data_IF_530489212403
#
_entry.id   IF_530489212403
#
_cell.length_a   1.000
_cell.length_b   1.000
_cell.length_c   1.000
_cell.angle_alpha   90.00
_cell.angle_beta   90.00
_cell.angle_gamma   90.00
#
_symmetry.space_group_name_H-M   'P 1'
#
loop_
_entity.id
_entity.type
_entity.pdbx_description
1 polymer ?
#
# COMPACT_ATOMS: atom_id res chain seq x y z
N UNK A 1 -19.82 20.89 -47.56
CA UNK A 1 -19.49 19.94 -48.83
C UNK A 1 -19.43 18.20 -48.62
N UNK A 2 -19.94 17.29 -48.25
CA UNK A 2 -19.56 16.07 -47.87
C UNK A 2 -18.67 15.35 -48.60
N UNK A 3 -17.70 14.60 -47.93
CA UNK A 3 -17.30 13.17 -48.61
C UNK A 3 -15.98 12.56 -47.61
N UNK A 4 -16.19 12.03 -46.50
CA UNK A 4 -16.29 10.42 -46.45
C UNK A 4 -15.01 9.82 -47.05
N UNK A 5 -14.23 8.86 -46.08
CA UNK A 5 -13.65 7.96 -46.38
C UNK A 5 -12.12 7.40 -47.19
N UNK A 6 -10.92 6.82 -46.51
CA UNK A 6 -10.73 5.45 -46.38
C UNK A 6 -10.01 4.87 -45.78
N UNK A 7 -10.42 3.70 -45.28
CA UNK A 7 -9.54 2.10 -44.43
C UNK A 7 -8.26 1.79 -45.75
N UNK A 8 -7.27 1.72 -45.58
CA UNK A 8 -6.75 0.57 -46.25
C UNK A 8 -5.54 0.11 -45.45
N UNK A 9 -5.49 -1.50 -45.40
CA UNK A 9 -5.01 -2.30 -44.16
C UNK A 9 -3.65 -3.01 -45.23
N UNK A 10 -2.71 -3.39 -44.33
CA UNK A 10 -2.31 -4.80 -44.71
C UNK A 10 -0.81 -4.34 -45.66
N UNK A 11 0.79 -4.70 -44.96
CA UNK A 11 1.58 -6.10 -45.35
C UNK A 11 2.29 -6.10 -44.02
N UNK A 12 2.41 -7.27 -43.43
CA UNK A 12 3.45 -7.43 -42.55
C UNK A 12 4.75 -7.53 -43.28
N UNK A 13 6.07 -7.51 -42.98
CA UNK A 13 7.07 -8.39 -43.36
C UNK A 13 8.29 -8.53 -42.42
N UNK A 14 7.86 -10.08 -42.07
CA UNK A 14 8.93 -10.85 -41.02
C UNK A 14 10.29 -10.88 -42.08
N UNK A 15 11.75 -11.10 -41.84
CA UNK A 15 12.77 -11.16 -42.17
C UNK A 15 13.23 -11.94 -40.38
N UNK A 16 13.00 -13.05 -40.48
CA UNK A 16 13.98 -14.09 -39.65
C UNK A 16 15.52 -14.20 -40.71
N UNK A 17 16.36 -14.27 -39.94
CA UNK A 17 17.92 -14.94 -40.33
C UNK A 17 18.71 -15.59 -39.26
N UNK A 18 18.46 -16.92 -39.42
CA UNK A 18 19.20 -18.18 -38.02
C UNK A 18 20.92 -17.68 -37.95
N UNK A 19 21.85 -17.81 -36.92
CA UNK A 19 22.60 -18.28 -36.78
C UNK A 19 22.66 -19.44 -35.80
N UNK A 20 23.40 -20.54 -36.38
CA UNK A 20 24.00 -21.73 -35.82
C UNK A 20 25.18 -21.42 -34.84
N UNK A 21 25.21 -22.36 -34.04
CA UNK A 21 26.38 -22.39 -32.82
C UNK A 21 28.26 -23.22 -33.72
N UNK A 22 28.42 -22.60 -32.91
CA UNK A 22 30.04 -23.82 -32.68
C UNK A 22 30.70 -23.40 -31.51
N UNK A 23 30.45 -24.79 -31.08
CA UNK A 23 31.06 -25.17 -30.02
C UNK A 23 32.73 -25.09 -29.80
N UNK A 24 33.49 -24.52 -28.94
CA UNK A 24 34.96 -25.16 -28.68
C UNK A 24 34.93 -24.87 -27.31
N UNK A 25 34.89 -26.28 -26.41
CA UNK A 25 35.51 -25.99 -24.99
C UNK A 25 36.85 -25.91 -24.27
N UNK A 26 37.18 -26.01 -23.42
CA UNK A 26 38.34 -26.71 -22.66
C UNK A 26 38.33 -25.91 -21.26
N UNK A 27 38.12 -26.64 -20.40
CA UNK A 27 38.44 -26.03 -18.86
C UNK A 27 38.32 -27.59 -18.31
N UNK A 28 39.05 -28.55 -18.28
CA UNK A 28 40.20 -29.14 -17.40
C UNK A 28 39.87 -29.48 -15.79
N UNK A 29 38.96 -30.62 -15.72
CA UNK A 29 39.03 -31.11 -14.87
C UNK A 29 40.08 -32.12 -14.76
N UNK A 30 40.94 -31.73 -12.87
CA UNK A 30 41.96 -32.96 -13.29
C UNK A 30 41.55 -33.55 -11.93
N UNK A 31 41.58 -34.90 -12.06
CA UNK A 31 41.84 -35.75 -11.21
C UNK A 31 42.75 -35.93 -10.42
N UNK A 32 43.39 -35.80 -9.06
CA UNK A 32 44.18 -36.68 -8.55
C UNK A 32 43.91 -38.19 -8.33
N UNK A 33 44.68 -38.61 -8.66
CA UNK A 33 45.26 -40.22 -8.72
C UNK A 33 45.85 -40.48 -6.89
N UNK A 34 45.04 -40.99 -6.65
CA UNK A 34 45.66 -41.27 -5.22
C UNK A 34 47.05 -42.82 -5.67
N UNK A 35 48.11 -42.24 -4.84
CA UNK A 35 49.14 -43.07 -4.83
C UNK A 35 48.99 -44.11 -3.28
N UNK A 36 49.11 -45.49 -3.38
CA UNK A 36 48.89 -45.99 -2.55
C UNK A 36 50.55 -46.28 -1.79
N UNK A 37 50.51 -46.43 -0.80
CA UNK A 37 51.56 -46.96 0.20
C UNK A 37 50.90 -47.12 1.84
N UNK A 38 51.22 -48.45 2.36
CA UNK A 38 50.64 -48.93 3.36
C UNK A 38 50.60 -48.28 4.93
N UNK A 39 49.45 -49.04 5.61
CA UNK A 39 49.78 -48.54 6.95
C UNK A 39 48.36 -48.13 8.19
N UNK A 40 47.94 -49.77 8.63
CA UNK A 40 47.43 -49.65 9.21
C UNK A 40 46.12 -48.94 10.51
N UNK A 41 45.08 -49.56 10.48
CA UNK A 41 44.16 -49.84 12.02
C UNK A 41 43.46 -48.03 12.46
N UNK A 42 42.35 -48.63 12.54
CA UNK A 42 41.56 -47.14 13.10
C UNK A 42 40.01 -47.22 12.70
N UNK A 43 38.80 -48.31 13.34
CA UNK A 43 37.78 -47.87 12.79
C UNK A 43 37.24 -46.53 13.28
N UNK A 44 36.52 -45.78 12.67
CA UNK A 44 35.09 -45.03 13.37
C UNK A 44 34.17 -44.89 11.40
N UNK A 45 33.42 -45.57 11.83
CA UNK A 45 32.16 -45.46 10.93
C UNK A 45 31.26 -44.22 11.23
N UNK A 46 31.57 -42.77 10.55
CA UNK A 46 30.18 -41.89 10.28
C UNK A 46 29.81 -42.13 9.17
N UNK A 47 28.51 -42.61 8.76
CA UNK A 47 27.56 -42.10 7.85
C UNK A 47 27.01 -40.82 7.70
N UNK A 48 27.85 -39.73 6.83
CA UNK A 48 27.21 -39.10 6.06
C UNK A 48 26.42 -39.15 5.36
N UNK A 49 24.91 -38.81 5.99
CA UNK A 49 23.53 -38.80 5.43
C UNK A 49 23.52 -37.83 4.24
N UNK A 50 23.61 -37.76 3.44
CA UNK A 50 23.90 -36.66 2.61
C UNK A 50 21.92 -36.79 2.35
N UNK A 51 21.48 -35.38 3.29
CA UNK A 51 20.47 -34.91 3.21
C UNK A 51 19.71 -33.62 2.20
N UNK A 52 19.43 -34.22 0.96
CA UNK A 52 19.45 -33.49 -0.18
C UNK A 52 17.72 -32.57 0.61
N UNK A 53 18.38 -31.45 0.73
CA UNK A 53 17.49 -30.15 0.88
C UNK A 53 16.23 -30.26 -0.15
N UNK A 54 15.14 -31.35 -0.09
CA UNK A 54 13.77 -30.86 -0.80
C UNK A 54 13.92 -29.41 -0.19
N UNK A 55 13.11 -28.37 -1.42
CA UNK A 55 13.15 -27.35 -1.36
C UNK A 55 11.30 -28.04 -0.78
N UNK A 56 10.56 -27.05 0.33
CA UNK A 56 9.08 -27.49 0.20
C UNK A 56 8.85 -26.03 -0.06
N UNK A 57 8.24 -26.39 -1.25
CA UNK A 57 7.50 -26.28 -2.33
C UNK A 57 6.58 -26.10 -1.54
N UNK A 58 5.58 -25.24 -0.55
CA UNK A 58 4.32 -24.67 0.38
C UNK A 58 3.65 -25.22 -0.70
N UNK A 59 2.80 -26.18 -0.99
CA UNK A 59 1.26 -26.90 -1.50
C UNK A 59 0.33 -25.57 -1.35
N UNK A 60 0.19 -24.38 -1.61
CA UNK A 60 -0.81 -23.57 -2.06
C UNK A 60 -2.58 -24.41 -1.98
N UNK A 61 -2.81 -24.43 -0.62
CA UNK A 61 -4.19 -25.20 -0.15
C UNK A 61 -5.12 -24.52 -1.26
N UNK A 62 -5.81 -25.41 -2.05
CA UNK A 62 -7.05 -24.81 -2.85
C UNK A 62 -7.84 -24.10 -2.58
N UNK A 63 -7.65 -22.13 -2.49
CA UNK A 63 -8.64 -21.53 -2.35
C UNK A 63 -7.65 -20.65 -1.32
N UNK A 64 -6.76 -20.70 -1.22
CA UNK A 64 -5.73 -19.67 -0.74
C UNK A 64 -5.17 -19.18 -1.30
N UNK A 65 -5.44 -17.38 -1.21
CA UNK A 65 -4.42 -16.13 -1.94
C UNK A 65 -3.14 -15.76 -1.23
N UNK A 66 -1.57 -15.26 -1.45
CA UNK A 66 -1.00 -14.85 -0.67
C UNK A 66 -1.44 -13.14 -1.05
N UNK A 67 -1.79 -12.00 -0.49
CA UNK A 67 -1.66 -10.48 -0.86
C UNK A 67 0.02 -10.59 0.16
N UNK A 68 0.50 -9.41 -0.85
CA UNK A 68 1.39 -9.02 -0.40
C UNK A 68 1.41 -6.83 -0.77
N UNK A 69 1.93 -6.23 0.37
CA UNK A 69 1.78 -4.76 0.37
C UNK A 69 2.81 -4.44 0.54
N UNK A 70 3.25 -3.62 -0.39
CA UNK A 70 4.35 -2.52 -0.04
C UNK A 70 4.57 -1.28 -0.88
N UNK A 71 4.92 0.00 0.49
CA UNK A 71 5.47 0.96 -0.15
C UNK A 71 6.86 1.01 -0.93
N UNK A 72 6.68 1.57 -1.99
CA UNK A 72 8.10 1.37 -2.49
C UNK A 72 9.25 2.08 -2.33
N UNK A 73 8.95 3.30 -1.67
CA UNK A 73 9.39 4.51 -1.12
C UNK A 73 10.41 5.20 -2.02
N UNK A 74 9.95 6.57 -1.99
CA UNK A 74 10.53 7.80 -2.93
C UNK A 74 12.15 8.22 -3.29
N UNK A 75 13.03 7.32 -1.88
CA UNK A 75 13.94 7.91 -1.59
C UNK A 75 14.63 9.12 -1.30
N UNK A 76 13.33 10.29 -1.05
CA UNK A 76 13.49 11.29 -0.71
C UNK A 76 12.44 11.95 0.44
N UNK A 77 12.65 12.83 1.08
CA UNK A 77 11.69 13.45 1.69
C UNK A 77 10.86 14.87 0.77
N UNK A 78 9.83 14.71 0.56
CA UNK A 78 8.50 16.11 0.17
C UNK A 78 8.50 16.91 1.02
N UNK A 79 8.45 16.66 2.21
CA UNK A 79 8.01 17.74 3.52
C UNK A 79 9.14 19.21 2.93
N UNK A 80 10.21 19.51 2.60
CA UNK A 80 10.83 20.60 2.45
C UNK A 80 10.50 21.61 1.45
N UNK A 81 9.23 21.08 0.57
CA UNK A 81 8.43 21.75 -0.72
C UNK A 81 7.81 22.65 -0.14
N UNK A 82 6.91 22.19 0.91
CA UNK A 82 5.87 23.12 1.99
C UNK A 82 6.45 24.00 2.53
N UNK A 83 7.36 23.85 3.37
CA UNK A 83 8.08 25.02 4.54
C UNK A 83 9.19 25.78 3.48
N UNK A 84 9.05 25.98 1.50
CA UNK A 84 10.26 26.61 1.38
C UNK A 84 9.81 28.18 1.34
N UNK A 85 10.18 29.43 1.75
CA UNK A 85 10.32 30.09 2.42
C UNK A 85 9.73 31.42 0.91
N UNK A 86 10.76 31.42 0.00
CA UNK A 86 10.21 31.86 -1.31
C UNK A 86 10.20 31.30 -2.78
N UNK A 87 10.02 31.44 -3.97
CA UNK A 87 9.72 30.36 -4.92
C UNK A 87 11.61 30.38 -5.58
N UNK A 88 12.36 30.99 -5.32
CA UNK A 88 14.02 30.46 -5.34
C UNK A 88 14.36 29.47 -4.73
N UNK A 89 13.96 29.08 -3.64
CA UNK A 89 14.41 28.02 -2.53
C UNK A 89 13.42 26.61 -3.19
N UNK A 90 12.10 26.97 -2.81
CA UNK A 90 12.03 26.09 -3.50
C UNK A 90 12.06 25.25 -4.96
N UNK A 91 13.08 26.04 -6.05
CA UNK A 91 13.06 25.31 -7.12
C UNK A 91 14.29 24.97 -6.81
N UNK A 92 15.30 25.61 -5.70
CA UNK A 92 16.38 24.62 -5.31
C UNK A 92 16.01 23.31 -4.56
N UNK A 93 14.94 23.05 -3.94
CA UNK A 93 14.84 21.95 -3.36
C UNK A 93 13.90 20.93 -4.24
N UNK A 94 12.88 21.18 -5.42
CA UNK A 94 12.96 20.46 -5.96
C UNK A 94 13.73 20.13 -7.03
N UNK A 95 14.93 20.38 -7.28
CA UNK A 95 15.98 20.00 -8.13
C UNK A 95 16.53 18.92 -7.23
N UNK A 96 17.17 19.30 -5.92
CA UNK A 96 17.70 18.90 -5.02
C UNK A 96 16.96 17.03 -4.57
N UNK A 97 15.65 16.94 -4.52
CA UNK A 97 14.62 16.03 -4.67
C UNK A 97 14.37 15.07 -5.70
N UNK A 98 14.85 15.48 -7.08
CA UNK A 98 15.22 14.85 -8.22
C UNK A 98 16.32 14.16 -8.12
N UNK A 99 17.43 14.72 -7.72
CA UNK A 99 18.63 14.30 -7.68
C UNK A 99 18.95 13.61 -6.58
N UNK A 100 18.60 13.68 -5.00
CA UNK A 100 18.16 12.56 -4.48
C UNK A 100 17.56 11.49 -4.99
N UNK A 101 16.30 11.39 -5.57
CA UNK A 101 15.75 9.98 -6.03
C UNK A 101 17.29 9.55 -7.34
N UNK A 102 17.64 9.70 -7.71
CA UNK A 102 18.36 9.34 -8.57
C UNK A 102 19.96 9.14 -8.11
N UNK A 103 20.43 9.44 -6.94
CA UNK A 103 21.46 8.89 -5.86
C UNK A 103 20.80 8.08 -5.27
N UNK A 104 19.69 7.67 -5.10
CA UNK A 104 19.13 6.65 -4.28
C UNK A 104 18.98 5.16 -5.12
N UNK A 105 19.11 5.63 -6.23
CA UNK A 105 19.03 4.19 -7.23
C UNK A 105 17.87 3.21 -7.38
N UNK A 106 17.21 3.94 -8.03
CA UNK A 106 15.99 3.05 -8.36
C UNK A 106 16.35 2.05 -9.01
N UNK A 107 16.65 1.64 -9.77
CA UNK A 107 16.60 0.30 -10.48
C UNK A 107 17.22 -0.54 -9.94
N UNK A 108 18.23 -0.58 -8.99
CA UNK A 108 19.01 -1.24 -7.65
C UNK A 108 17.68 -1.69 -6.61
N UNK A 109 17.37 -0.51 -6.31
CA UNK A 109 16.75 -1.16 -5.32
C UNK A 109 15.27 -1.42 -5.93
N UNK A 110 14.48 -1.34 -6.69
CA UNK A 110 13.48 -2.46 -7.76
C UNK A 110 13.69 -3.28 -7.79
N UNK A 111 14.99 -4.06 -8.11
CA UNK A 111 15.68 -4.79 -8.36
C UNK A 111 15.71 -6.11 -7.12
N UNK A 112 16.37 -5.37 -6.17
CA UNK A 112 16.38 -6.04 -4.75
C UNK A 112 14.66 -6.34 -4.16
N UNK A 113 13.58 -4.90 -4.49
CA UNK A 113 12.22 -5.45 -3.95
C UNK A 113 12.01 -6.53 -4.65
N UNK A 114 11.98 -6.89 -6.28
CA UNK A 114 11.65 -7.72 -6.97
C UNK A 114 11.78 -9.13 -6.45
N UNK A 115 13.49 -8.56 -6.04
CA UNK A 115 13.78 -10.55 -4.90
C UNK A 115 12.97 -10.87 -4.11
N UNK A 116 12.50 -10.12 -3.41
CA UNK A 116 11.69 -10.50 -1.97
C UNK A 116 10.60 -10.47 -2.31
N UNK A 117 9.89 -9.87 -3.30
CA UNK A 117 8.54 -10.25 -3.65
C UNK A 117 8.29 -11.42 -4.45
N UNK A 118 9.62 -11.68 -5.02
CA UNK A 118 9.70 -13.52 -5.42
C UNK A 118 9.71 -14.42 -4.70
N UNK A 119 10.94 -14.45 -3.80
CA UNK A 119 10.77 -14.75 -2.62
C UNK A 119 9.96 -15.05 -1.80
N UNK A 120 8.67 -14.42 -1.48
CA UNK A 120 7.17 -14.40 -0.50
C UNK A 120 6.43 -15.24 -1.43
N UNK A 121 6.71 -14.99 -3.07
CA UNK A 121 5.71 -16.15 -3.58
C UNK A 121 4.34 -15.08 -4.25
N UNK A 122 3.98 -14.16 -3.95
CA UNK A 122 2.46 -13.53 -3.88
C UNK A 122 1.26 -13.58 -4.76
N UNK A 123 0.22 -13.86 -4.45
CA UNK A 123 -0.63 -14.16 -5.57
C UNK A 123 -0.89 -12.28 -6.20
N UNK A 124 -1.15 -11.32 -5.68
CA UNK A 124 -1.34 -10.36 -5.59
C UNK A 124 -0.51 -9.36 -4.77
N UNK A 125 -0.18 -8.12 -5.09
CA UNK A 125 0.95 -7.50 -4.85
C UNK A 125 0.25 -5.64 -4.91
N UNK A 126 -0.17 -5.13 -3.85
CA UNK A 126 -0.53 -3.89 -3.49
C UNK A 126 0.82 -3.31 -3.34
N UNK A 127 0.74 -2.12 -4.19
CA UNK A 127 1.96 -1.04 -4.43
C UNK A 127 1.45 0.04 -4.02
N UNK A 128 2.21 1.11 -2.97
CA UNK A 128 2.46 2.25 -2.80
C UNK A 128 3.67 2.98 -3.77
N UNK A 129 3.61 4.26 -3.69
CA UNK A 129 4.58 5.17 -4.16
C UNK A 129 5.41 4.48 -5.78
N UNK A 130 4.20 3.87 -6.35
CA UNK A 130 4.99 3.84 -7.96
C UNK A 130 5.16 4.57 -8.79
N UNK A 131 6.25 5.66 -8.38
CA UNK A 131 6.28 6.67 -8.77
C UNK A 131 6.54 6.88 -9.92
N UNK A 132 6.92 7.87 -10.69
CA UNK A 132 7.20 8.69 -11.98
C UNK A 132 7.74 9.65 -11.83
N UNK A 133 9.10 10.18 -11.98
CA UNK A 133 9.90 11.66 -11.31
C UNK A 133 10.36 11.73 -12.87
N UNK A 134 9.57 12.80 -13.74
CA UNK A 134 10.12 13.07 -15.07
C UNK A 134 10.24 15.12 -14.78
N UNK A 135 11.53 15.03 -15.76
CA UNK A 135 11.93 16.46 -15.99
C UNK A 135 12.19 16.78 -17.19
N UNK A 136 11.48 17.52 -18.04
CA UNK A 136 11.84 17.84 -19.29
C UNK A 136 13.08 17.84 -20.21
N UNK A 137 14.08 17.99 -19.29
CA UNK A 137 15.21 18.03 -19.97
C UNK A 137 16.50 16.63 -19.51
N UNK A 138 15.83 16.27 -18.87
CA UNK A 138 17.09 15.12 -18.39
C UNK A 138 16.22 13.84 -18.14
N UNK A 139 16.99 12.39 -17.81
CA UNK A 139 16.40 11.58 -17.83
C UNK A 139 15.01 11.08 -16.72
N UNK A 140 13.79 10.67 -17.18
CA UNK A 140 13.07 10.18 -16.03
C UNK A 140 13.25 8.84 -15.48
N UNK A 141 12.48 9.20 -14.06
CA UNK A 141 12.60 7.64 -13.34
C UNK A 141 11.33 6.78 -12.73
N UNK A 142 10.88 6.00 -13.36
CA UNK A 142 9.63 5.02 -13.24
C UNK A 142 9.77 3.71 -12.66
N UNK A 143 9.22 4.39 -11.01
CA UNK A 143 9.37 2.96 -9.73
C UNK A 143 8.63 1.60 -10.64
N UNK A 144 7.51 1.82 -10.89
CA UNK A 144 6.90 0.85 -11.51
C UNK A 144 7.02 0.20 -12.55
N UNK A 145 7.60 0.52 -13.62
CA UNK A 145 8.66 0.32 -14.42
C UNK A 145 9.71 -0.52 -14.30
N UNK A 146 10.93 0.07 -13.77
CA UNK A 146 11.38 -0.54 -12.86
C UNK A 146 11.50 -1.92 -12.29
N UNK A 147 10.58 -1.70 -11.25
CA UNK A 147 10.05 -2.98 -10.74
C UNK A 147 9.63 -4.25 -11.63
N UNK A 148 8.62 -3.46 -12.56
CA UNK A 148 7.91 -4.93 -13.44
C UNK A 148 9.45 -5.32 -14.47
N UNK A 149 10.21 -4.83 -14.22
CA UNK A 149 11.00 -5.04 -15.44
C UNK A 149 11.71 -5.84 -14.40
N UNK A 150 12.18 -5.69 -13.19
CA UNK A 150 13.13 -6.81 -12.65
C UNK A 150 12.45 -7.62 -12.28
N UNK A 151 11.52 -7.54 -12.25
CA UNK A 151 9.92 -9.30 -11.95
C UNK A 151 10.56 -10.11 -13.15
N UNK A 152 9.90 -9.40 -14.78
CA UNK A 152 10.50 -10.51 -15.78
C UNK A 152 11.59 -10.35 -15.67
N UNK A 153 13.05 -9.83 -15.53
CA UNK A 153 13.85 -10.77 -15.50
C UNK A 153 14.17 -11.51 -14.56
N UNK A 154 13.55 -11.92 -13.53
CA UNK A 154 13.57 -12.47 -12.76
C UNK A 154 12.22 -13.84 -13.03
N UNK A 155 12.25 -13.56 -14.37
CA UNK A 155 10.97 -14.79 -14.67
C UNK A 155 10.12 -15.11 -13.94
N UNK A 156 9.63 -13.95 -12.99
CA UNK A 156 8.15 -13.76 -12.45
C UNK A 156 7.09 -13.38 -13.28
N UNK A 157 6.09 -14.20 -13.10
CA UNK A 157 4.87 -14.10 -14.02
C UNK A 157 4.03 -13.18 -13.89
N UNK A 158 4.16 -11.75 -13.12
CA UNK A 158 3.80 -10.95 -12.86
C UNK A 158 3.05 -9.79 -13.86
N UNK A 159 1.63 -9.43 -14.06
CA UNK A 159 1.36 -8.04 -14.69
C UNK A 159 0.55 -7.26 -13.97
N UNK A 160 0.61 -6.26 -14.18
CA UNK A 160 -0.22 -4.92 -13.94
C UNK A 160 -1.24 -5.49 -14.51
N UNK A 161 -1.91 -5.44 -13.38
CA UNK A 161 -4.00 -5.27 -13.07
C UNK A 161 -4.22 -4.09 -12.73
N UNK A 162 -4.24 -3.00 -12.34
CA UNK A 162 -4.46 -2.08 -12.09
C UNK A 162 -4.02 -0.96 -11.65
N UNK A 163 -3.76 0.49 -12.20
CA UNK A 163 -2.89 1.34 -11.58
C UNK A 163 -4.13 2.73 -11.49
N UNK A 164 -3.93 3.64 -10.24
CA UNK A 164 -4.29 4.76 -9.93
C UNK A 164 -3.01 5.64 -9.97
N UNK A 165 -3.03 6.70 -10.78
CA UNK A 165 -2.39 7.45 -10.99
C UNK A 165 -2.82 8.57 -10.21
N UNK A 166 -2.15 8.79 -8.76
CA UNK A 166 -2.37 9.82 -7.59
C UNK A 166 -1.14 10.66 -8.22
N UNK A 167 -1.19 12.48 -7.23
CA UNK A 167 -0.43 13.34 -6.88
C UNK A 167 0.72 13.56 -8.28
N UNK A 168 -0.15 14.27 -9.53
CA UNK A 168 -0.03 14.63 -10.55
C UNK A 168 0.69 16.05 -10.80
N UNK A 169 1.66 16.03 -9.84
CA UNK A 169 2.74 17.55 -9.10
C UNK A 169 3.34 17.74 -10.33
N UNK A 170 3.64 18.97 -11.07
CA UNK A 170 4.60 19.47 -11.58
C UNK A 170 5.30 21.04 -11.14
N UNK A 171 6.34 21.34 -10.90
CA UNK A 171 6.65 22.47 -10.37
C UNK A 171 8.14 22.86 -10.50
N UNK A 172 8.24 24.17 -10.66
CA UNK A 172 9.21 24.65 -11.48
C UNK A 172 11.03 23.94 -10.09
N UNK A 173 11.97 23.81 -11.09
CA UNK A 173 12.98 23.35 -10.02
C UNK A 173 14.21 24.00 -10.77
N UNK A 174 15.38 23.73 -10.27
CA UNK A 174 17.03 23.79 -10.95
C UNK A 174 17.43 22.68 -10.86
N UNK A 175 18.02 22.45 -11.70
CA UNK A 175 19.41 21.46 -12.20
C UNK A 175 20.03 21.89 -12.96
N UNK A 176 21.76 21.51 -12.33
CA UNK A 176 22.90 22.23 -12.76
C UNK A 176 22.53 23.35 -12.91
N UNK A 177 22.25 23.87 -11.84
CA UNK A 177 22.08 25.95 -12.00
C UNK A 177 20.75 25.92 -12.98
N UNK A 178 20.24 25.29 -14.06
CA UNK A 178 19.09 25.20 -15.05
C UNK A 178 17.87 25.27 -14.39
N UNK A 179 17.18 26.35 -15.13
CA UNK A 179 15.56 26.42 -14.65
C UNK A 179 14.95 25.01 -15.40
N UNK A 180 14.28 23.79 -15.14
CA UNK A 180 13.31 23.04 -15.76
C UNK A 180 12.10 22.67 -14.87
N UNK A 181 11.78 22.27 -15.91
CA UNK A 181 10.26 21.80 -14.75
C UNK A 181 10.65 20.21 -14.06
N UNK A 182 9.80 19.84 -12.94
CA UNK A 182 9.98 18.32 -12.42
C UNK A 182 8.44 18.05 -11.94
N UNK A 183 8.29 16.97 -12.93
CA UNK A 183 6.92 16.46 -12.66
C UNK A 183 7.05 15.02 -11.66
N UNK A 184 6.27 15.04 -10.71
CA UNK A 184 5.71 13.51 -10.01
C UNK A 184 4.76 13.01 -10.12
N UNK A 185 4.79 12.06 -10.42
CA UNK A 185 3.20 11.14 -10.65
C UNK A 185 3.22 10.10 -9.56
N UNK A 186 2.70 9.94 -8.79
CA UNK A 186 3.08 9.04 -7.61
C UNK A 186 1.34 8.01 -8.36
N UNK A 187 1.90 6.52 -7.51
CA UNK A 187 0.68 5.72 -8.46
C UNK A 187 0.45 4.87 -7.28
N UNK A 188 -0.34 4.33 -7.42
CA UNK A 188 -0.72 2.59 -5.82
C UNK A 188 -1.66 2.13 -7.56
N UNK A 189 -0.78 0.66 -7.51
CA UNK A 189 -0.85 0.06 -8.54
C UNK A 189 -1.28 -1.69 -7.88
N UNK A 190 -1.89 -2.49 -8.64
CA UNK A 190 -1.94 -3.89 -8.40
C UNK A 190 -1.19 -4.51 -9.19
N UNK A 191 -0.55 -5.42 -8.71
CA UNK A 191 0.32 -6.67 -9.83
C UNK A 191 -0.58 -8.02 -9.37
N UNK A 192 -0.38 -8.57 -10.25
CA UNK A 192 -1.33 -10.27 -10.18
C UNK A 192 -0.38 -10.93 -10.81
N UNK A 193 0.13 -12.44 -10.12
CA UNK A 193 0.46 -13.40 -10.86
C UNK A 193 -0.28 -13.74 -12.06
N UNK A 194 0.25 -14.02 -13.22
CA UNK A 194 -0.40 -15.20 -14.16
C UNK A 194 -1.63 -16.46 -13.60
N UNK A 195 -1.33 -16.75 -12.77
CA UNK A 195 -1.93 -18.29 -12.67
C UNK A 195 -3.18 -17.74 -11.40
N UNK A 196 -3.47 -16.21 -11.28
CA UNK A 196 -4.42 -15.15 -11.13
C UNK A 196 -5.07 -14.44 -12.27
N UNK A 197 -6.67 -14.35 -12.45
CA UNK A 197 -7.44 -13.76 -13.77
C UNK A 197 -7.66 -12.38 -12.25
N UNK A 198 -7.73 -11.17 -13.70
CA UNK A 198 -7.98 -9.78 -12.87
C UNK A 198 -9.15 -9.66 -13.80
N UNK A 199 -10.17 -8.81 -13.08
CA UNK A 199 -11.36 -8.33 -13.44
C UNK A 199 -11.59 -6.65 -12.96
N UNK A 200 -12.23 -6.10 -13.74
CA UNK A 200 -13.42 -5.02 -13.12
C UNK A 200 -12.35 -4.16 -12.24
N UNK A 201 -11.30 -3.62 -12.91
CA UNK A 201 -10.31 -3.23 -12.84
C UNK A 201 -10.37 -1.57 -12.76
N UNK A 202 -9.63 -0.44 -11.84
CA UNK A 202 -10.11 0.41 -11.76
C UNK A 202 -8.87 1.20 -10.92
N UNK A 203 -8.65 2.43 -11.53
CA UNK A 203 -8.03 3.52 -10.72
C UNK A 203 -8.85 4.53 -10.46
N UNK A 204 -8.87 5.62 -9.14
CA UNK A 204 -9.45 6.36 -8.66
C UNK A 204 -9.18 7.32 -7.70
N UNK A 205 -9.44 8.86 -7.58
CA UNK A 205 -8.83 9.93 -6.68
C UNK A 205 -10.11 9.57 -5.64
N UNK A 206 -9.58 9.92 -3.98
CA UNK A 206 -10.67 10.52 -3.29
C UNK A 206 -11.07 12.41 -3.73
N UNK A 207 -12.14 12.60 -3.29
CA UNK A 207 -12.53 13.89 -3.80
C UNK A 207 -11.96 14.40 -2.27
N UNK A 208 -11.55 14.41 -1.10
CA UNK A 208 -10.79 14.59 -0.21
C UNK A 208 -9.04 14.71 -0.53
N UNK A 209 -8.35 16.39 -0.80
CA UNK A 209 -6.87 16.41 -1.02
C UNK A 209 -6.69 16.58 -0.64
N UNK A 210 -5.18 17.01 -0.08
CA UNK A 210 -4.04 17.79 0.71
C UNK A 210 -4.24 18.89 0.06
N UNK A 211 -4.35 20.46 0.70
CA UNK A 211 -4.21 21.71 -0.03
C UNK A 211 -2.99 22.20 0.19
N UNK A 212 -2.44 22.66 -0.48
CA UNK A 212 -1.32 23.63 0.38
C UNK A 212 -0.47 24.61 -0.43
N UNK A 213 -0.67 26.04 0.07
CA UNK A 213 -0.37 27.46 -0.53
C UNK A 213 0.99 27.40 -0.51
N UNK A 214 1.50 27.90 -1.85
CA UNK A 214 3.04 27.70 -2.21
C UNK A 214 3.89 28.96 -2.00
N UNK A 215 3.24 29.56 -0.62
CA UNK A 215 4.29 30.86 -0.18
C UNK A 215 2.66 32.19 0.04
N UNK A 216 3.90 33.04 0.42
CA UNK A 216 2.93 33.95 0.70
C UNK A 216 2.85 35.32 -0.42
N UNK A 217 3.83 35.05 -1.31
CA UNK A 217 3.47 36.20 -2.24
C UNK A 217 2.77 35.33 -3.63
N UNK A 218 1.92 34.17 -3.58
CA UNK A 218 1.30 33.92 -4.61
C UNK A 218 -0.23 33.22 -3.97
N UNK A 219 -1.52 33.91 -4.33
CA UNK A 219 -2.79 33.12 -4.10
C UNK A 219 -2.75 31.56 -4.56
N UNK A 220 -1.31 30.96 -4.98
CA UNK A 220 -1.28 29.54 -5.69
C UNK A 220 -1.65 28.24 -4.29
N UNK A 221 -2.56 27.38 -4.88
CA UNK A 221 -2.61 26.27 -4.04
C UNK A 221 -2.46 24.98 -4.62
N UNK A 222 -1.68 24.46 -4.00
CA UNK A 222 -1.09 22.80 -4.79
C UNK A 222 -2.14 22.12 -4.11
N UNK A 223 -2.64 21.16 -5.13
CA UNK A 223 -3.92 20.88 -4.58
C UNK A 223 -3.13 19.21 -4.93
N UNK A 224 -2.97 18.46 -3.57
CA UNK A 224 -2.58 17.04 -4.07
C UNK A 224 -3.15 15.71 -3.52
N UNK A 225 -3.57 15.47 -4.53
CA UNK A 225 -4.74 14.26 -4.46
C UNK A 225 -4.57 12.92 -4.25
N UNK A 226 -4.79 11.74 -3.08
CA UNK A 226 -4.64 10.45 -3.17
C UNK A 226 -5.52 10.07 -3.73
N UNK A 227 -5.65 8.46 -3.60
CA UNK A 227 -6.71 7.38 -4.28
C UNK A 227 -6.29 6.09 -3.96
N UNK A 228 -6.85 5.27 -5.06
CA UNK A 228 -6.62 3.72 -4.71
C UNK A 228 -7.04 3.12 -6.26
N UNK A 229 -6.06 1.82 -6.31
CA UNK A 229 -6.21 1.27 -7.38
C UNK A 229 -6.96 -0.15 -6.70
N UNK A 230 -7.96 -0.86 -7.87
CA UNK A 230 -8.85 -2.08 -7.11
C UNK A 230 -9.04 -3.14 -8.31
N UNK A 231 -8.84 -4.40 -7.89
CA UNK A 231 -9.58 -5.24 -9.10
C UNK A 231 -9.87 -6.51 -8.14
N UNK A 232 -10.89 -7.30 -9.05
CA UNK A 232 -11.48 -8.45 -8.77
C UNK A 232 -10.41 -9.81 -8.94
N UNK A 233 -10.06 -10.53 -8.12
CA UNK A 233 -9.01 -11.27 -8.67
C UNK A 233 -9.81 -12.47 -8.35
N UNK A 234 -9.39 -13.63 -9.12
CA UNK A 234 -9.91 -14.96 -9.01
C UNK A 234 -8.73 -15.87 -9.61
N UNK A 235 -8.64 -16.72 -8.26
CA UNK A 235 -7.58 -17.79 -8.61
C UNK A 235 -8.11 -19.15 -9.69
N UNK A 236 -7.39 -19.04 -10.41
CA UNK A 236 -7.44 -19.93 -11.82
C UNK A 236 -7.52 -21.50 -11.39
N UNK A 237 -7.06 -22.02 -10.42
CA UNK A 237 -7.30 -23.70 -10.02
C UNK A 237 -8.51 -23.64 -8.87
N UNK A 238 -9.41 -22.33 -8.65
CA UNK A 238 -10.19 -22.72 -7.39
C UNK A 238 -12.32 -22.35 -8.12
N UNK A 239 -12.79 -23.01 -7.41
CA UNK A 239 -14.18 -23.54 -7.97
C UNK A 239 -15.07 -21.92 -7.97
N UNK A 240 -14.34 -21.00 -9.13
CA UNK A 240 -15.40 -19.42 -8.96
C UNK A 240 -14.80 -19.00 -7.79
N UNK A 241 -13.53 -19.06 -7.11
CA UNK A 241 -13.46 -18.25 -6.25
C UNK A 241 -13.01 -16.45 -6.63
N UNK A 242 -13.13 -15.54 -5.76
CA UNK A 242 -12.98 -13.95 -6.02
C UNK A 242 -12.71 -13.38 -5.04
N UNK A 243 -12.25 -12.32 -4.77
CA UNK A 243 -12.07 -11.20 -4.51
C UNK A 243 -12.04 -10.40 -4.73
N UNK A 244 -12.38 -8.97 -3.90
CA UNK A 244 -11.73 -7.76 -4.68
C UNK A 244 -10.79 -7.39 -4.03
N UNK A 245 -9.20 -6.62 -4.45
CA UNK A 245 -8.47 -6.40 -4.15
C UNK A 245 -8.64 -4.92 -4.02
N UNK A 246 -7.74 -4.06 -2.75
CA UNK A 246 -7.23 -2.76 -3.45
C UNK A 246 -5.89 -2.08 -2.91
N UNK A 247 -5.15 -1.45 -3.62
CA UNK A 247 -4.16 -0.54 -3.22
C UNK A 247 -4.53 0.79 -3.01
N UNK A 248 -4.27 1.33 -1.83
CA UNK A 248 -3.89 2.68 -1.73
C UNK A 248 -3.11 3.29 -0.73
N UNK A 249 -2.62 4.77 -1.10
CA UNK A 249 -1.72 5.41 -0.01
C UNK A 249 -2.31 6.14 0.66
N UNK A 250 -3.26 6.77 2.04
CA UNK A 250 -3.89 7.40 2.37
C UNK A 250 -2.66 8.87 2.54
N UNK A 251 -3.17 10.18 2.92
CA UNK A 251 -2.75 11.54 3.03
C UNK A 251 -2.33 11.32 4.48
N UNK A 252 -0.53 11.59 4.51
CA UNK A 252 0.08 11.75 5.38
C UNK A 252 0.36 12.63 6.71
N UNK A 253 0.14 13.65 5.63
CA UNK A 253 0.52 15.43 6.43
C UNK A 253 -0.42 15.74 7.50
N UNK A 254 -2.06 15.44 6.76
CA UNK A 254 -3.59 15.55 6.96
C UNK A 254 -3.91 14.91 7.70
N UNK A 255 -4.04 14.65 9.02
CA UNK A 255 -5.18 13.74 9.67
C UNK A 255 -6.66 13.65 9.49
N UNK A 256 -6.74 15.34 9.32
CA UNK A 256 -8.70 15.64 8.74
C UNK A 256 -8.69 14.87 7.32
N UNK A 257 -7.83 15.18 6.13
CA UNK A 257 -8.11 14.70 5.22
C UNK A 257 -7.69 13.27 4.73
N UNK A 258 -6.81 12.83 5.51
CA UNK A 258 -6.60 11.31 5.58
C UNK A 258 -7.50 10.28 6.38
N UNK A 259 -8.63 10.99 7.02
CA UNK A 259 -9.47 10.41 8.05
C UNK A 259 -11.23 10.16 6.82
N UNK A 260 -11.19 11.92 6.11
CA UNK A 260 -12.11 11.61 4.96
C UNK A 260 -11.69 10.79 3.82
N UNK A 261 -10.66 10.65 3.48
CA UNK A 261 -10.29 9.72 2.56
C UNK A 261 -10.68 8.09 3.33
N UNK A 262 -10.40 8.08 4.43
CA UNK A 262 -10.12 6.84 4.89
C UNK A 262 -12.12 6.49 4.42
N UNK A 263 -12.96 7.70 4.92
CA UNK A 263 -13.90 7.23 4.97
C UNK A 263 -14.91 7.33 3.25
N UNK A 264 -14.28 7.80 2.52
CA UNK A 264 -14.46 7.70 0.96
C UNK A 264 -14.29 6.29 0.50
N UNK A 265 -13.34 5.50 1.19
CA UNK A 265 -12.29 4.56 0.97
C UNK A 265 -13.82 3.34 1.48
N UNK A 266 -14.09 3.67 2.76
CA UNK A 266 -14.62 2.46 3.21
C UNK A 266 -16.27 2.75 2.66
N UNK A 267 -16.92 3.37 2.39
CA UNK A 267 -17.78 4.14 1.40
C UNK A 267 -18.47 3.36 0.40
N UNK A 268 -16.64 3.45 -0.58
CA UNK A 268 -16.66 2.83 -1.98
C UNK A 268 -16.63 1.34 -1.62
N UNK A 269 -15.63 0.88 -0.65
CA UNK A 269 -15.91 -0.85 -0.22
C UNK A 269 -17.42 -1.33 0.47
N UNK A 270 -17.80 -0.73 1.07
CA UNK A 270 -19.12 -1.12 1.56
C UNK A 270 -20.54 -1.17 0.58
N UNK A 271 -19.78 -0.64 -0.31
CA UNK A 271 -20.73 -0.88 -1.77
C UNK A 271 -20.42 -1.84 -2.69
N UNK A 272 -18.98 -2.45 -2.45
CA UNK A 272 -19.08 -3.71 -2.75
C UNK A 272 -19.81 -5.24 -2.85
N UNK A 273 -20.10 -5.65 -3.80
CA UNK A 273 -20.42 -7.44 -2.85
C UNK A 273 -19.49 -8.21 -3.12
N UNK A 274 -19.42 -8.95 -1.70
CA UNK A 274 -18.39 -10.52 -1.54
C UNK A 274 -17.28 -9.62 -1.14
N UNK A 275 -16.10 -10.88 -0.98
CA UNK A 275 -15.04 -11.05 -0.04
C UNK A 275 -14.08 -9.27 -0.24
N UNK A 276 -13.60 -8.65 0.71
CA UNK A 276 -12.70 -7.67 -0.10
C UNK A 276 -11.29 -7.61 0.68
N UNK A 277 -10.20 -7.28 0.41
CA UNK A 277 -9.35 -6.98 0.80
C UNK A 277 -8.51 -5.32 0.63
N UNK A 278 -8.19 -4.82 1.82
CA UNK A 278 -7.69 -3.58 1.40
C UNK A 278 -6.18 -3.89 2.12
N UNK A 279 -5.01 -3.22 1.53
CA UNK A 279 -3.54 -3.27 1.73
C UNK A 279 -3.37 -2.20 0.84
N UNK A 280 -2.09 -1.26 2.14
CA UNK A 280 -1.79 -0.45 1.84
C UNK A 280 -1.08 0.26 2.88
N UNK A 281 -0.20 1.48 2.34
CA UNK A 281 0.58 2.28 3.83
C UNK A 281 -0.96 4.03 3.69
N UNK A 282 -1.11 3.16 4.97
CA UNK A 282 -2.75 3.84 5.27
C UNK A 282 -2.48 4.81 5.85
N UNK A 283 -0.92 5.24 6.85
CA UNK A 283 -0.37 6.88 7.42
C UNK A 283 -1.08 6.28 8.77
N UNK A 284 -1.92 5.29 9.01
CA UNK A 284 -2.45 5.48 9.91
C UNK A 284 -2.58 4.08 11.10
N UNK A 285 -2.38 4.21 12.32
CA UNK A 285 -2.48 3.48 13.61
C UNK A 285 -3.52 2.46 14.37
N UNK A 286 -4.00 1.56 14.96
CA UNK A 286 -4.84 1.46 15.98
C UNK A 286 -4.82 2.84 17.07
N UNK A 287 -6.14 2.85 16.88
CA UNK A 287 -6.86 4.17 17.66
C UNK A 287 -6.56 5.38 17.03
N UNK A 288 -6.32 5.45 15.92
CA UNK A 288 -6.36 6.82 15.11
C UNK A 288 -7.98 6.51 14.14
N UNK A 289 -8.46 8.06 13.93
CA UNK A 289 -9.42 8.12 13.84
C UNK A 289 -9.99 7.63 12.07
N UNK A 290 -9.02 7.21 10.99
CA UNK A 290 -8.87 6.97 10.13
C UNK A 290 -8.52 5.58 10.35
N UNK A 291 -7.68 4.66 10.92
CA UNK A 291 -7.96 3.04 11.21
C UNK A 291 -9.70 2.79 11.99
N UNK A 292 -10.06 3.81 12.37
CA UNK A 292 -11.45 3.30 13.19
C UNK A 292 -12.15 3.26 12.14
N UNK A 293 -12.30 4.31 11.09
CA UNK A 293 -13.28 4.16 10.17
C UNK A 293 -13.07 2.97 8.92
N UNK A 294 -12.00 2.63 8.72
CA UNK A 294 -11.76 1.45 7.60
C UNK A 294 -12.44 -0.02 8.83
N UNK A 295 -11.83 0.21 10.30
CA UNK A 295 -12.16 -0.81 11.02
C UNK A 295 -13.39 -1.17 11.14
N UNK A 296 -14.49 -0.36 11.23
CA UNK A 296 -16.17 -0.13 11.20
C UNK A 296 -16.42 -0.98 10.43
N UNK A 297 -16.33 -1.50 9.33
CA UNK A 297 -16.49 -2.72 8.08
C UNK A 297 -15.29 -3.19 7.62
N UNK A 298 -14.36 -3.25 8.01
CA UNK A 298 -12.80 -4.61 7.72
C UNK A 298 -12.68 -5.25 9.04
N UNK A 299 -12.43 -6.20 9.06
CA UNK A 299 -11.55 -6.48 9.99
C UNK A 299 -9.98 -6.40 9.57
N UNK A 300 -9.04 -5.79 10.67
CA UNK A 300 -7.80 -5.72 10.76
C UNK A 300 -6.49 -6.54 10.95
N UNK A 301 -6.32 -7.18 9.72
CA UNK A 301 -5.47 -8.55 9.87
C UNK A 301 -3.80 -7.95 10.87
N UNK A 302 -3.14 -6.95 10.48
CA UNK A 302 -2.27 -6.30 10.89
C UNK A 302 -1.86 -5.13 12.22
N UNK A 303 -2.85 -5.41 12.83
CA UNK A 303 -3.45 -5.11 14.25
C UNK A 303 -1.93 -5.10 15.06
N UNK A 304 -1.43 -5.76 15.02
CA UNK A 304 -0.63 -6.43 16.36
C UNK A 304 1.13 -6.90 15.31
N UNK A 305 1.39 -6.47 14.71
CA UNK A 305 2.20 -6.09 13.30
C UNK A 305 3.43 -5.51 13.78
N UNK A 306 4.81 -6.07 13.76
CA UNK A 306 5.68 -5.40 14.03
C UNK A 306 5.87 -3.76 13.31
N UNK A 307 6.58 -2.98 13.63
CA UNK A 307 7.17 -1.53 13.43
C UNK A 307 7.43 -1.25 11.12
N UNK A 308 6.25 -1.44 10.16
CA UNK A 308 6.04 -1.32 9.25
C UNK A 308 7.03 0.13 8.29
N UNK A 309 7.67 1.14 8.92
CA UNK A 309 7.78 2.52 8.95
C UNK A 309 8.84 3.13 9.71
N UNK A 310 9.10 4.07 9.87
CA UNK A 310 9.35 4.82 8.77
C UNK A 310 11.04 5.02 8.69
N UNK A 311 11.87 4.32 8.19
CA UNK A 311 13.68 4.74 7.90
C UNK A 311 13.40 5.83 7.33
N UNK A 312 15.01 6.52 7.78
CA UNK A 312 15.24 7.92 6.86
C UNK A 312 14.81 7.49 5.33
N UNK A 313 14.10 8.76 4.80
CA UNK A 313 13.63 8.77 3.37
C UNK A 313 14.82 9.02 2.88
N UNK A 314 16.29 9.32 3.18
CA UNK A 314 17.58 9.19 2.25
C UNK A 314 17.67 7.37 1.92
N UNK A 315 16.95 6.78 3.28
CA UNK A 315 17.19 5.14 2.76
C UNK A 315 18.80 4.58 3.33
N UNK A 316 19.87 5.95 3.67
CA UNK A 316 20.85 5.48 4.75
C UNK A 316 21.25 4.62 5.78
N UNK A 317 19.80 4.57 6.74
CA UNK A 317 19.67 3.48 7.66
C UNK A 317 18.30 4.43 8.56
N UNK A 318 18.19 4.29 9.66
CA UNK A 318 17.27 4.16 10.72
C UNK A 318 16.21 2.76 11.01
N UNK A 319 15.89 2.77 12.36
CA UNK A 319 14.70 2.05 12.91
C UNK A 319 13.23 2.12 12.06
N UNK A 320 12.72 0.66 11.41
CA UNK A 320 11.32 1.11 12.01
C UNK A 320 10.99 1.39 12.97
N UNK A 321 9.90 2.14 13.40
CA UNK A 321 9.18 2.63 14.44
C UNK A 321 7.68 2.55 14.51
N UNK A 322 7.01 2.40 13.76
CA UNK A 322 5.63 2.39 13.53
C UNK A 322 4.68 1.35 12.56
N UNK A 323 4.01 0.93 12.95
CA UNK A 323 3.11 0.03 11.82
C UNK A 323 1.82 0.94 11.00
N UNK A 324 2.23 1.06 10.09
CA UNK A 324 1.06 2.16 9.16
C UNK A 324 0.86 1.68 7.66
N UNK A 325 1.11 0.20 7.45
CA UNK A 325 1.13 -0.32 6.56
C UNK A 325 0.15 -1.30 6.77
N UNK A 326 -1.25 -2.01 6.10
CA UNK A 326 -2.12 -2.91 6.90
C UNK A 326 -2.61 -3.30 5.86
N UNK A 327 -3.80 -4.35 6.36
CA UNK A 327 -3.94 -5.07 5.16
C UNK A 327 -5.24 -5.91 6.64
N UNK A 328 -6.48 -5.02 5.73
CA UNK A 328 -8.07 -5.01 6.11
C UNK A 328 -8.62 -6.22 5.24
N UNK A 329 -9.61 -6.92 5.79
CA UNK A 329 -10.69 -7.83 4.99
C UNK A 329 -11.99 -7.82 5.57
N UNK A 330 -12.54 -8.38 4.53
CA UNK A 330 -14.22 -8.46 4.89
C UNK A 330 -14.39 -9.85 4.08
N UNK A 331 -15.37 -10.46 4.85
CA UNK A 331 -15.46 -12.30 4.22
C UNK A 331 -14.84 -13.36 4.01
N UNK A 332 -13.27 -12.81 4.61
CA UNK A 332 -11.98 -13.73 4.18
C UNK A 332 -11.00 -13.99 5.52
N UNK A 333 -11.02 -15.07 5.46
CA UNK A 333 -10.19 -15.86 6.80
C UNK A 333 -8.86 -15.32 6.55
N UNK A 334 -8.24 -14.42 7.19
CA UNK A 334 -6.51 -14.12 7.24
C UNK A 334 -5.85 -14.98 8.27
N UNK A 335 -4.83 -15.21 7.53
CA UNK A 335 -3.73 -15.76 8.83
C UNK A 335 -3.06 -14.95 8.96
N UNK A 336 -2.02 -15.47 9.80
CA UNK A 336 -1.12 -14.25 10.52
C UNK A 336 -0.05 -13.75 9.52
N UNK A 337 -0.15 -12.01 9.34
CA UNK A 337 0.97 -11.69 8.97
C UNK A 337 2.16 -11.56 9.02
N UNK A 338 3.05 -11.25 7.89
CA UNK A 338 4.27 -11.59 7.96
C UNK A 338 5.16 -10.26 7.38
N UNK A 339 6.71 -9.82 7.85
CA UNK A 339 7.62 -8.65 7.04
C UNK A 339 8.16 -9.36 6.36
N UNK A 340 8.57 -8.33 5.17
CA UNK A 340 9.66 -9.28 4.49
C UNK A 340 10.65 -7.45 3.94
N UNK A 341 11.57 -7.64 3.36
CA UNK A 341 12.18 -6.20 3.15
C UNK A 341 13.10 -5.22 4.05
N UNK A 342 13.18 -6.13 5.13
CA UNK A 342 13.15 -5.39 6.80
C UNK A 342 14.40 -5.43 6.93
N UNK A 343 15.44 -7.04 6.54
CA UNK A 343 16.65 -7.12 7.25
C UNK A 343 17.79 -6.90 6.43
N UNK A 344 19.05 -7.24 7.44
CA UNK A 344 20.12 -6.25 6.74
C UNK A 344 20.96 -7.21 4.97
N UNK A 345 19.88 -8.40 5.30
CA UNK A 345 20.41 -8.86 3.69
C UNK A 345 19.32 -8.26 2.67
N UNK A 346 18.53 -7.31 2.68
CA UNK A 346 17.79 -6.30 1.89
C UNK A 346 18.15 -5.28 1.71
N UNK A 347 19.75 -4.73 2.03
CA UNK A 347 20.37 -3.39 2.13
C UNK A 347 21.11 -3.47 0.27
N UNK A 348 21.22 -2.46 -0.64
CA UNK A 348 21.59 -2.67 -1.74
C UNK A 348 23.22 -2.16 -1.53
N UNK A 349 24.26 -1.93 -2.26
CA UNK A 349 25.29 -1.35 -2.16
C UNK A 349 24.63 -0.42 -3.70
N UNK A 350 25.18 1.21 -3.37
CA UNK A 350 25.19 1.68 -4.05
C UNK A 350 26.63 2.93 -4.63
N UNK A 351 26.84 3.81 -5.56
CA UNK A 351 27.37 4.64 -5.32
C UNK A 351 28.01 5.50 -4.57
N UNK A 352 26.94 5.64 -3.53
CA UNK A 352 26.88 6.33 -2.55
C UNK A 352 26.86 5.80 -1.46
N UNK A 353 27.17 4.24 -1.27
CA UNK A 353 27.46 3.74 -0.11
C UNK A 353 26.01 2.83 0.13
N UNK A 354 25.39 1.94 0.80
CA UNK A 354 24.48 1.06 1.49
C UNK A 354 23.03 1.60 1.58
N UNK A 355 22.15 1.04 0.41
CA UNK A 355 20.53 1.85 1.36
C UNK A 355 20.03 1.12 1.07
N UNK A 356 18.60 0.87 1.90
CA UNK A 356 17.57 0.37 1.96
C UNK A 356 16.64 -0.04 0.75
N UNK A 357 16.19 -0.63 0.48
CA UNK A 357 15.51 -0.76 -0.84
C UNK A 357 14.19 0.10 -0.38
N UNK A 358 13.63 0.05 0.12
CA UNK A 358 12.42 1.23 0.97
C UNK A 358 12.65 1.38 2.53
N UNK A 359 12.37 3.12 2.61
CA UNK A 359 12.21 3.14 3.76
C UNK A 359 10.72 2.63 4.56
N UNK A 360 10.27 1.44 3.83
CA UNK A 360 8.98 0.57 4.51
C UNK A 360 9.47 -0.71 4.95
N UNK A 361 9.08 -1.64 5.17
CA UNK A 361 8.97 -2.75 4.96
C UNK A 361 7.70 -3.38 4.69
N UNK A 362 7.96 -4.14 3.70
CA UNK A 362 6.81 -4.95 2.91
C UNK A 362 6.07 -5.95 4.25
N UNK A 363 4.57 -5.98 3.98
CA UNK A 363 3.84 -6.96 4.65
C UNK A 363 3.03 -7.96 4.10
N UNK A 364 2.56 -9.41 4.07
CA UNK A 364 2.40 -10.68 2.92
C UNK A 364 1.09 -11.29 4.34
N UNK A 365 0.40 -11.48 3.85
CA UNK A 365 -0.78 -11.93 4.26
C UNK A 365 -1.09 -13.26 3.56
N UNK A 366 -1.43 -14.34 4.14
CA UNK A 366 -2.27 -15.46 3.39
C UNK A 366 -3.99 -15.44 3.55
N UNK A 367 -5.16 -15.44 2.47
CA UNK A 367 -6.26 -15.49 3.13
C UNK A 367 -7.01 -16.44 2.38
N UNK A 368 -7.89 -17.23 3.07
CA UNK A 368 -8.82 -18.25 2.37
C UNK A 368 -9.97 -17.36 1.68
N UNK A 369 -10.04 -17.92 0.43
CA UNK A 369 -11.20 -17.55 -0.23
C UNK A 369 -12.79 -18.13 -0.03
N UNK A 370 -13.26 -17.72 0.27
CA UNK A 370 -14.46 -18.94 0.48
C UNK A 370 -15.31 -18.95 -0.67
N UNK A 371 -15.87 -20.65 -1.08
CA UNK A 371 -16.49 -20.19 -2.73
C UNK A 371 -17.91 -20.56 -2.72
N UNK A 372 -18.14 -19.61 -3.89
CA UNK A 372 -19.33 -18.90 -4.63
C UNK A 372 -20.70 -19.51 -3.66
N UNK A 373 -20.54 -20.91 -3.00
CA UNK A 373 -21.98 -21.71 -2.96
C UNK A 373 -21.64 -22.03 -1.63
N UNK A 374 -20.87 -21.36 -0.41
CA UNK A 374 -20.75 -21.81 1.24
C UNK A 374 -21.94 -20.70 1.78
N UNK A 375 -22.73 -20.67 0.97
CA UNK A 375 -23.93 -19.91 1.73
C UNK A 375 -24.76 -20.93 3.00
N UNK A 376 -24.33 -20.45 3.95
CA UNK A 376 -25.06 -21.51 5.31
C UNK A 376 -26.51 -22.17 5.05
N UNK A 377 -26.63 -23.14 4.56
CA UNK A 377 -28.24 -23.62 4.64
C UNK A 377 -27.90 -23.66 6.23
N UNK A 378 -28.89 -23.08 6.99
CA UNK A 378 -29.27 -22.97 8.19
C UNK A 378 -29.83 -24.43 8.04
N UNK A 379 -29.25 -25.00 8.80
CA UNK A 379 -30.60 -26.40 9.58
C UNK A 379 -31.54 -26.43 10.24
N UNK A 380 -32.30 -26.23 9.09
CA UNK A 380 -33.64 -26.16 9.75
C UNK A 380 -33.92 -27.93 9.92
N UNK A 381 -34.45 -27.99 11.27
CA UNK A 381 -34.43 -29.59 11.15
C UNK A 381 -36.30 -29.65 10.53
N UNK A 382 -35.71 -31.22 10.32
CA UNK A 382 -36.54 -31.51 9.53
C UNK A 382 -38.15 -31.71 10.56
N UNK A 383 -38.79 -30.85 10.26
CA UNK A 383 -40.73 -31.64 10.77
C UNK A 383 -40.85 -32.30 10.38
N UNK A 384 -40.97 -34.15 10.92
CA UNK A 384 -41.73 -35.04 9.84
C UNK A 384 -43.28 -35.00 10.56
N UNK A 385 -43.85 -34.95 9.37
CA UNK A 385 -45.10 -35.84 9.29
C UNK A 385 -46.61 -35.00 10.03
N UNK A 386 -47.45 -34.52 9.78
CA UNK A 386 -48.89 -35.66 9.35
C UNK A 386 -49.87 -34.56 8.42
N UNK A 387 -50.33 -35.44 7.49
CA UNK A 387 -51.66 -34.86 7.23
C UNK A 387 -52.64 -35.46 8.01
N UNK A 388 -53.85 -34.43 8.40
CA UNK A 388 -55.11 -34.64 8.67
C UNK A 388 -56.25 -33.06 8.16
N UNK A 389 -57.13 -34.03 7.22
CA UNK A 389 -58.01 -33.18 7.12
C UNK A 389 -59.49 -33.43 7.46
N UNK A 390 -60.44 -32.56 7.12
CA UNK A 390 -62.13 -32.45 7.66
C UNK A 390 -61.88 -30.98 8.50
N UNK A 391 -62.53 -29.92 8.17
CA UNK A 391 -63.98 -29.17 7.57
C UNK A 391 -64.58 -28.44 8.08
N UNK A 392 -64.81 -27.05 7.44
CA UNK A 392 -66.03 -26.13 8.35
C UNK A 392 -66.37 -25.11 9.25
N UNK A 393 -66.69 -24.60 9.57
CA UNK A 393 -67.55 -23.67 9.40
C UNK A 393 -67.14 -21.70 9.45
N UNK A 394 -67.54 -21.61 8.62
CA UNK A 394 -68.35 -19.73 9.05
C UNK A 394 -68.12 -19.26 10.38
N UNK A 395 -67.55 -17.93 10.11
CA UNK A 395 -68.64 -16.32 9.82
C UNK A 395 -67.40 -15.09 9.67
N UNK A 396 -67.79 -14.57 8.45
CA UNK A 396 -67.73 -13.25 8.79
C UNK A 396 -68.58 -12.21 9.40
N UNK A 397 -68.64 -11.00 9.75
CA UNK A 397 -68.42 -9.75 9.02
C UNK A 397 -67.72 -8.93 9.67
N UNK A 398 -66.94 -7.47 8.78
CA UNK A 398 -66.89 -6.54 8.54
C UNK A 398 -66.63 -5.48 10.02
N UNK A 399 -65.97 -4.81 9.80
CA UNK A 399 -66.13 -2.85 9.86
C UNK A 399 -64.87 -2.45 10.09
N UNK A 400 -64.10 -1.13 9.14
CA UNK A 400 -63.23 0.07 9.52
C UNK A 400 -64.54 0.59 9.77
N UNK A 401 -63.85 2.07 9.86
CA UNK A 401 -62.74 2.80 10.56
C UNK A 401 -63.29 3.60 11.53
N UNK A 402 -61.79 4.09 12.29
CA UNK A 402 -61.44 5.99 12.59
C UNK A 402 -60.25 5.92 13.16
N UNK A 403 -59.02 6.52 13.04
CA UNK A 403 -59.12 7.83 13.15
C UNK A 403 -59.30 8.40 14.82
N UNK A 404 -57.89 8.75 15.26
CA UNK A 404 -58.10 10.12 16.13
C UNK A 404 -56.75 10.67 16.59
N UNK A 405 -56.69 12.00 16.44
CA UNK A 405 -55.39 12.82 16.85
C UNK A 405 -54.72 12.90 17.78
N UNK A 406 -53.86 14.21 18.18
CA UNK A 406 -53.39 14.72 19.15
C UNK A 406 -52.36 13.97 20.02
N UNK A 407 -51.76 14.59 20.50
CA UNK A 407 -50.83 15.88 20.57
C UNK A 407 -49.29 16.12 20.89
N UNK A 408 -48.81 16.70 20.49
CA UNK A 408 -47.40 17.59 20.53
C UNK A 408 -46.82 18.03 21.91
N UNK A 409 -45.86 17.91 22.84
CA UNK A 409 -45.37 18.82 23.41
C UNK A 409 -43.31 18.67 23.55
N UNK A 410 -43.12 20.12 23.12
CA UNK A 410 -40.79 19.84 23.79
C UNK A 410 -41.16 21.11 24.65
N UNK A 411 -40.02 20.97 24.61
CA UNK A 411 -38.51 20.72 25.10
C UNK A 411 -37.72 20.98 26.62
N UNK A 412 -37.32 21.19 27.33
CA UNK A 412 -36.66 21.40 28.10
C UNK A 412 -35.10 21.75 28.11
N UNK A 413 -34.52 22.69 27.78
CA UNK A 413 -33.23 23.60 28.11
C UNK A 413 -32.37 23.37 29.14
N UNK A 414 -30.90 23.39 29.89
CA UNK A 414 -30.57 23.89 30.78
C UNK A 414 -29.20 23.95 30.18
N UNK A 415 -28.35 25.19 30.16
CA UNK A 415 -26.96 25.63 30.70
C UNK A 415 -27.27 27.30 30.70
N UNK A 416 -26.67 27.53 31.03
CA UNK A 416 -25.10 27.94 32.26
C UNK A 416 -25.01 28.22 33.64
N UNK A 417 -23.69 27.92 33.89
CA UNK A 417 -23.05 29.51 34.87
C UNK A 417 -21.28 28.78 35.15
N UNK A 418 -20.74 30.17 35.42
CA UNK A 418 -19.80 30.68 34.92
C UNK A 418 -19.12 30.64 36.57
N UNK A 419 -18.08 30.28 37.31
CA UNK A 419 -17.53 31.05 37.94
C UNK A 419 -15.98 31.08 37.94
N UNK A 420 -15.19 31.95 38.83
CA UNK A 420 -13.68 32.72 38.04
C UNK A 420 -12.77 32.46 39.28
N UNK A 421 -11.78 32.56 39.27
CA UNK A 421 -10.54 33.02 39.99
C UNK A 421 -10.32 32.55 41.79
N UNK A 422 -8.97 32.62 41.84
CA UNK A 422 -8.07 33.01 43.24
C UNK A 422 -6.66 32.20 42.32
N UNK A 423 -5.65 32.88 41.64
CA UNK A 423 -4.44 33.71 42.25
C UNK A 423 -3.33 33.07 43.36
N UNK A 424 -1.97 33.38 43.39
CA UNK A 424 -0.98 32.91 42.94
C UNK A 424 0.42 33.12 44.36
N UNK A 425 1.27 32.26 44.11
CA UNK A 425 2.32 32.89 44.70
C UNK A 425 3.83 31.74 44.63
N UNK A 426 4.97 32.20 44.20
CA UNK A 426 6.01 31.94 43.49
C UNK A 426 7.33 31.30 44.68
N UNK A 427 8.08 30.63 44.31
CA UNK A 427 9.38 30.21 45.24
C UNK A 427 9.98 29.66 43.76
N UNK A 428 11.10 29.53 44.01
CA UNK A 428 12.12 28.84 42.94
C UNK A 428 13.28 27.88 43.84
N UNK A 429 13.54 26.90 43.01
CA UNK A 429 14.82 26.31 43.31
C UNK A 429 15.07 25.22 42.41
N UNK A 430 15.87 24.48 41.36
CA UNK A 430 16.01 23.66 40.86
C UNK A 430 17.45 22.82 41.67
N UNK A 431 17.68 21.87 41.43
CA UNK A 431 17.42 20.57 40.31
C UNK A 431 17.61 19.13 41.47
N UNK A 432 17.09 18.31 41.08
CA UNK A 432 17.51 16.50 41.47
C UNK A 432 16.88 15.88 39.78
N UNK A 433 17.80 14.89 39.90
CA UNK A 433 17.78 14.47 37.95
C UNK A 433 17.29 12.98 38.47
N UNK A 434 15.95 12.35 37.82
CA UNK A 434 15.93 11.42 37.53
C UNK A 434 14.80 11.63 36.57
N UNK A 435 15.48 11.29 34.87
CA UNK A 435 15.36 11.02 33.89
C UNK A 435 14.35 10.01 33.45
N UNK A 436 13.46 9.48 33.28
CA UNK A 436 12.02 8.65 32.72
C UNK A 436 11.22 9.43 32.06
N UNK A 437 11.28 9.52 30.52
CA UNK A 437 9.78 10.45 29.64
C UNK A 437 10.26 10.01 28.52
N UNK A 438 8.94 9.41 28.06
CA UNK A 438 8.35 9.48 26.59
C UNK A 438 9.21 10.01 25.42
N UNK A 439 8.27 9.41 23.98
CA UNK A 439 9.00 9.73 23.15
C UNK A 439 7.69 11.26 22.89
N UNK A 440 8.39 11.72 21.87
CA UNK A 440 7.95 13.04 21.49
C UNK A 440 6.72 12.97 20.81
N UNK A 441 5.55 12.83 20.49
CA UNK A 441 4.36 13.87 19.49
C UNK A 441 3.85 14.90 20.05
N UNK A 442 3.95 16.31 19.56
CA UNK A 442 3.11 17.01 20.14
C UNK A 442 3.94 18.54 20.12
N UNK A 443 4.57 18.65 19.02
CA UNK A 443 4.51 19.73 18.39
C UNK A 443 4.61 20.14 16.62
N UNK A 444 4.97 18.59 16.41
CA UNK A 444 4.84 18.89 14.53
C UNK A 444 4.08 18.81 14.15
N UNK A 445 2.58 18.02 14.49
CA UNK A 445 1.59 18.20 14.04
C UNK A 445 0.69 19.64 13.85
N UNK A 446 0.92 20.70 15.04
CA UNK A 446 0.46 21.97 15.33
C UNK A 446 1.33 22.79 14.56
N UNK A 447 2.45 22.71 13.65
CA UNK A 447 3.13 23.34 12.68
C UNK A 447 2.44 23.56 12.01
N UNK A 448 1.99 22.10 11.23
CA UNK A 448 1.11 22.70 9.57
C UNK A 448 0.18 23.15 10.00
N UNK A 449 -0.90 22.59 11.17
CA UNK A 449 -2.02 23.17 11.17
C UNK A 449 -2.09 24.42 11.80
N UNK A 450 -1.13 25.08 12.48
CA UNK A 450 -0.94 26.06 12.80
C UNK A 450 -0.27 27.27 11.45
N UNK A 451 0.34 26.57 10.67
CA UNK A 451 0.83 27.10 9.58
C UNK A 451 -0.42 27.85 8.86
N UNK A 452 -1.10 26.45 8.55
CA UNK A 452 -2.38 26.73 7.47
C UNK A 452 -3.19 27.87 8.34
N UNK A 453 -3.69 27.57 9.35
CA UNK A 453 -4.65 28.94 10.25
C UNK A 453 -3.76 29.86 10.53
N UNK A 454 -2.44 30.16 10.61
CA UNK A 454 -1.65 31.76 10.91
C UNK A 454 -1.44 32.11 9.28
N UNK A 455 -2.08 31.17 8.21
CA UNK A 455 -2.09 32.17 6.85
C UNK A 455 -3.06 32.48 6.81
N UNK A 456 -3.87 31.41 6.91
CA UNK A 456 -5.82 32.04 6.87
C UNK A 456 -6.35 33.36 7.90
N UNK A 457 -5.40 33.41 9.39
CA UNK A 457 -5.45 34.90 10.07
C UNK A 457 -4.82 35.89 9.32
N UNK A 458 -4.18 35.93 8.81
CA UNK A 458 -2.79 37.13 8.28
C UNK A 458 -3.59 37.49 6.91
N UNK A 459 -4.81 36.79 6.16
CA UNK A 459 -5.55 37.16 4.95
C UNK A 459 -7.10 37.74 5.38
N UNK A 460 -7.26 37.73 6.45
CA UNK A 460 -8.30 38.63 7.62
C UNK A 460 -8.25 40.07 7.84
N UNK A 461 -7.22 40.55 7.78
CA UNK A 461 -6.58 41.74 8.27
C UNK A 461 -6.19 42.35 6.59
#
# INVERSE_FOLDING_TARGET
>A
MTLQLSRRAVLRCATTVPVSAVFAGAAHSQSATATTLDGTMGTAETAQTVQTAQTAQTAQTAGTARIATLNLGLGVSLTPILFAEDASERRRIVGDLYDSVRESDVTQRMAALAGELVAIDADVIALQEAAAVAVADAESVDFLAELTTALDDAAADYRVAAVSETTPVSLPGRIDGRRTTVTLRDKDAILVRETAEASDLRGEAFDAALEVPLGNDTDDTLRIPRGFAAATVSLTDSNSRSFTVVSTHLERASRGVRTEQAAELAEWVASRDGPVAVAGDLNTTPGDEAYTRLADGLDPVTADLAPTCCRRSTLTGGDLSRTVDHVFVRDLDAGEPSRFAHTEDARIETLDGDRWPSDHAGVAVDVEVPSLGAVSETTTPSETSSTETTTESSTAPRTTPSETTRTATPPSTSSPTSADQSDPENATAQPASTTTGAPGFGLFASTVALAIAAVRLRQRD
#
